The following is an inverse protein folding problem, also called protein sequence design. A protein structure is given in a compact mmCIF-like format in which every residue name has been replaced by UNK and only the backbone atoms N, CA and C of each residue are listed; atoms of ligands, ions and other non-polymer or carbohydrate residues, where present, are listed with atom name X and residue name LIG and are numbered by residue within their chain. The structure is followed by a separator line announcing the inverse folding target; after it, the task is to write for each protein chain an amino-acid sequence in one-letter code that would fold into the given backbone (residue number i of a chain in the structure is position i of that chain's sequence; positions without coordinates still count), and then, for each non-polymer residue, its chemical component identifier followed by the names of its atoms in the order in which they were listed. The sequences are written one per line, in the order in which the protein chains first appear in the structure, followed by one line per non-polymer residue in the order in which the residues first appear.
data_IF_914360657059
#
_entry.id   IF_914360657059
#
_cell.length_a   1.000
_cell.length_b   1.000
_cell.length_c   1.000
_cell.angle_alpha   90.00
_cell.angle_beta   90.00
_cell.angle_gamma   90.00
#
_symmetry.space_group_name_H-M   'P 1'
#
loop_
_entity.id
_entity.type
_entity.pdbx_description
1 polymer ?
#
# COMPACT_ATOMS: atom_id res chain seq x y z
N UNK A 1 2.61 2.44 47.87
CA UNK A 1 2.32 0.96 47.63
C UNK A 1 0.99 1.28 47.16
N UNK A 2 0.54 0.96 45.85
CA UNK A 2 1.45 0.10 44.44
C UNK A 2 0.04 -0.11 43.70
N UNK A 3 1.26 0.00 42.18
CA UNK A 3 0.45 -0.49 41.01
C UNK A 3 -0.72 0.00 40.42
N UNK A 4 -0.61 0.39 39.35
CA UNK A 4 -0.03 0.08 37.71
C UNK A 4 -0.63 -1.68 37.23
N UNK A 5 -0.54 -1.50 36.25
CA UNK A 5 -1.53 -3.17 35.69
C UNK A 5 -2.87 -2.81 36.14
N UNK A 6 -3.29 -3.52 35.04
CA UNK A 6 -3.64 -3.70 33.81
C UNK A 6 -5.29 -3.67 32.71
N UNK A 7 -5.27 -3.14 31.59
CA UNK A 7 -5.01 -4.12 30.28
C UNK A 7 -5.57 -3.06 29.38
N UNK A 8 -4.12 -2.89 28.36
CA UNK A 8 -4.13 -2.22 27.03
C UNK A 8 -4.46 -3.07 26.28
N UNK A 9 -5.71 -3.80 25.84
CA UNK A 9 -5.96 -4.78 24.71
C UNK A 9 -7.24 -4.65 23.77
N UNK A 10 -7.74 -3.51 23.49
CA UNK A 10 -8.77 -3.61 22.72
C UNK A 10 -8.48 -2.78 21.33
N UNK A 11 -8.15 -3.80 20.08
CA UNK A 11 -8.34 -3.41 18.89
C UNK A 11 -7.30 -2.99 18.51
N UNK A 12 -6.33 -3.74 17.43
CA UNK A 12 -4.88 -3.19 16.74
C UNK A 12 -5.28 -2.75 15.15
N UNK A 13 -6.04 -2.65 15.06
CA UNK A 13 -6.39 -2.05 13.34
C UNK A 13 -6.70 -0.70 13.35
N UNK A 14 -7.17 -0.01 14.45
CA UNK A 14 -7.46 1.61 14.36
C UNK A 14 -6.45 2.48 15.14
N UNK A 15 -5.08 1.79 15.97
CA UNK A 15 -4.14 2.47 16.58
C UNK A 15 -2.79 2.30 15.95
N UNK A 16 -2.40 1.57 15.39
CA UNK A 16 -1.68 1.92 14.01
C UNK A 16 -1.47 2.70 13.08
N UNK A 17 -2.21 3.24 12.36
CA UNK A 17 -2.87 3.72 11.17
C UNK A 17 -2.83 5.03 11.43
N UNK A 18 -2.39 5.78 12.71
CA UNK A 18 -2.42 7.16 12.58
C UNK A 18 -1.13 7.54 13.49
N UNK A 19 -0.44 7.11 12.57
CA UNK A 19 0.63 8.86 12.36
C UNK A 19 1.14 8.86 10.59
N UNK A 20 0.36 9.87 10.31
CA UNK A 20 0.46 9.73 8.94
C UNK A 20 -0.08 11.54 8.69
N UNK A 21 0.35 12.42 8.28
CA UNK A 21 -0.68 13.98 8.13
C UNK A 21 -1.50 13.61 6.96
N UNK A 22 -2.47 13.48 7.90
CA UNK A 22 -3.87 12.89 6.91
C UNK A 22 -4.98 14.14 6.64
N UNK A 23 -5.20 14.69 6.02
CA UNK A 23 -6.47 15.46 5.61
C UNK A 23 -7.89 14.89 5.66
N UNK A 24 -8.19 13.56 5.23
CA UNK A 24 -9.45 13.34 5.20
C UNK A 24 -9.21 11.20 5.48
N UNK A 25 -10.18 10.65 5.80
CA UNK A 25 -10.57 9.29 5.87
C UNK A 25 -11.59 8.53 6.19
N UNK A 26 -11.27 7.56 4.59
CA UNK A 26 -13.16 7.49 4.47
C UNK A 26 -13.10 6.28 4.89
N UNK A 27 -13.99 5.63 5.41
CA UNK A 27 -14.13 4.71 6.04
C UNK A 27 -15.10 3.72 5.08
N UNK A 28 -14.42 2.15 4.51
CA UNK A 28 -15.30 1.35 3.99
C UNK A 28 -16.13 0.10 4.73
N UNK A 29 -17.24 0.62 4.84
CA UNK A 29 -18.07 -0.50 5.99
C UNK A 29 -19.46 -0.74 5.24
N UNK A 30 -19.20 -2.21 5.18
CA UNK A 30 -20.91 -2.59 4.58
C UNK A 30 -22.16 -2.31 5.51
N UNK A 31 -23.09 -1.71 4.88
CA UNK A 31 -24.24 -2.20 4.77
C UNK A 31 -25.08 -2.14 5.98
N UNK A 32 -26.13 -1.35 6.41
CA UNK A 32 -27.03 -1.61 7.98
C UNK A 32 -26.92 -2.88 8.62
N UNK A 33 -26.71 -3.09 9.59
CA UNK A 33 -25.58 -3.37 10.39
C UNK A 33 -26.09 -5.32 10.38
N UNK A 34 -25.04 -5.91 9.93
CA UNK A 34 -25.40 -7.02 10.31
C UNK A 34 -24.60 -6.98 11.72
N UNK A 35 -25.56 -7.29 12.42
CA UNK A 35 -26.02 -6.95 13.66
C UNK A 35 -24.96 -6.41 14.73
N UNK A 36 -23.74 -7.28 15.12
CA UNK A 36 -22.42 -6.92 15.26
C UNK A 36 -21.09 -7.14 15.21
N UNK A 37 -20.90 -7.91 14.25
CA UNK A 37 -19.54 -7.60 13.42
C UNK A 37 -18.83 -6.33 13.22
N UNK A 38 -19.60 -6.40 11.78
CA UNK A 38 -19.47 -5.03 11.01
C UNK A 38 -19.76 -3.75 11.75
N UNK A 39 -20.80 -3.74 12.88
CA UNK A 39 -21.23 -3.10 13.03
C UNK A 39 -20.43 -2.47 14.22
N UNK A 40 -19.62 -3.43 15.51
CA UNK A 40 -18.56 -3.16 16.35
C UNK A 40 -17.21 -2.56 15.12
N UNK A 41 -16.98 -2.97 14.59
CA UNK A 41 -15.51 -2.02 13.52
C UNK A 41 -16.27 -1.19 13.27
N UNK A 42 -17.49 -0.45 12.81
CA UNK A 42 -18.05 0.95 12.51
C UNK A 42 -17.92 1.82 14.03
N UNK A 43 -17.95 1.37 15.07
CA UNK A 43 -18.45 2.11 16.00
C UNK A 43 -17.30 1.90 16.72
N UNK A 44 -16.28 1.02 16.73
CA UNK A 44 -14.88 1.34 17.23
C UNK A 44 -14.11 2.67 16.31
N UNK A 45 -14.48 2.48 15.00
CA UNK A 45 -13.79 3.48 14.16
C UNK A 45 -14.51 5.12 13.99
N UNK A 46 -15.48 5.20 14.37
CA UNK A 46 -16.11 6.43 14.79
C UNK A 46 -15.27 6.89 16.39
N UNK A 47 -15.56 6.03 17.27
CA UNK A 47 -15.05 5.90 18.71
C UNK A 47 -13.46 6.88 18.58
N UNK A 48 -12.37 6.35 17.69
CA UNK A 48 -11.45 6.84 17.05
C UNK A 48 -11.62 8.10 16.56
N UNK A 49 -12.11 7.86 15.37
CA UNK A 49 -13.03 9.26 14.46
C UNK A 49 -12.91 10.75 15.53
N UNK A 50 -13.80 10.29 16.94
CA UNK A 50 -14.13 11.48 17.26
C UNK A 50 -12.82 12.07 18.40
N UNK A 51 -11.60 11.04 18.26
CA UNK A 51 -10.39 12.09 18.79
C UNK A 51 -9.62 12.88 18.05
N UNK A 52 -9.51 12.36 16.48
CA UNK A 52 -9.44 13.41 15.48
C UNK A 52 -10.02 14.24 14.43
N UNK A 53 -10.78 15.26 15.17
CA UNK A 53 -11.88 16.07 14.43
C UNK A 53 -11.38 16.91 13.19
N UNK A 54 -10.39 17.28 13.22
CA UNK A 54 -9.75 17.33 12.31
C UNK A 54 -9.93 16.64 10.70
N UNK A 55 -9.90 15.61 10.64
CA UNK A 55 -10.05 14.49 10.52
C UNK A 55 -11.48 13.98 9.74
N UNK A 56 -12.12 14.32 8.20
CA UNK A 56 -13.10 14.20 8.02
C UNK A 56 -13.51 12.79 7.98
N UNK A 57 -14.33 12.03 8.49
CA UNK A 57 -15.18 10.52 8.98
C UNK A 57 -16.54 10.62 7.79
N UNK A 58 -15.83 9.41 6.77
CA UNK A 58 -17.14 8.93 5.94
C UNK A 58 -17.36 7.38 6.28
N UNK A 59 -18.86 6.93 5.96
CA UNK A 59 -18.50 5.56 5.76
C UNK A 59 -19.43 5.42 4.39
N UNK A 60 -18.73 4.17 4.01
CA UNK A 60 -19.55 3.47 2.66
C UNK A 60 -19.56 2.18 2.31
N UNK A 61 -20.92 1.35 2.15
CA UNK A 61 -21.05 -0.39 1.72
C UNK A 61 -19.50 -0.48 0.78
N UNK A 62 -19.53 -1.99 0.99
CA UNK A 62 -18.66 -1.94 0.17
C UNK A 62 -18.95 -2.57 -1.01
N UNK A 63 -20.27 -2.45 -1.14
CA UNK A 63 -20.83 -2.86 -2.69
C UNK A 63 -20.87 -1.75 -3.44
N UNK A 64 -21.30 -0.86 -2.85
CA UNK A 64 -21.19 0.95 -3.32
C UNK A 64 -19.66 1.37 -3.68
N UNK A 65 -18.67 1.04 -2.84
CA UNK A 65 -17.58 1.77 -2.48
C UNK A 65 -16.85 0.66 -3.53
N UNK A 66 -16.92 -0.24 -3.84
CA UNK A 66 -16.54 -0.90 -5.34
C UNK A 66 -17.06 -0.32 -6.77
N UNK A 67 -18.35 -0.23 -6.84
CA UNK A 67 -19.10 0.47 -8.12
C UNK A 67 -18.26 2.18 -7.76
N UNK A 68 -18.44 3.09 -6.88
CA UNK A 68 -17.70 4.35 -6.71
C UNK A 68 -15.98 4.05 -7.30
N UNK A 69 -15.46 2.83 -6.72
CA UNK A 69 -13.68 2.90 -7.23
C UNK A 69 -13.66 2.33 -9.07
N UNK A 70 -14.36 2.52 -9.68
CA UNK A 70 -14.91 1.74 -10.80
C UNK A 70 -15.10 3.20 -11.85
N UNK A 71 -16.10 3.90 -11.07
CA UNK A 71 -16.76 5.36 -11.29
C UNK A 71 -15.62 6.38 -11.20
N UNK A 72 -15.25 6.69 -9.77
CA UNK A 72 -15.05 7.86 -9.74
C UNK A 72 -13.75 7.61 -8.85
N UNK A 73 -12.62 7.17 -8.40
CA UNK A 73 -11.95 6.42 -7.59
C UNK A 73 -10.89 7.70 -6.73
N UNK A 74 -11.03 8.65 -7.61
CA UNK A 74 -10.28 10.04 -6.72
C UNK A 74 -10.97 10.60 -6.23
N UNK A 75 -12.40 9.86 -5.70
CA UNK A 75 -13.36 10.76 -4.60
C UNK A 75 -12.33 10.04 -2.86
N UNK A 76 -11.83 8.86 -3.13
CA UNK A 76 -11.23 8.37 -1.72
C UNK A 76 -10.11 8.73 -1.37
N UNK A 77 -9.56 8.84 0.23
CA UNK A 77 -8.36 9.28 0.39
C UNK A 77 -7.84 8.39 0.85
N UNK A 78 -7.89 8.04 2.41
CA UNK A 78 -7.51 6.64 2.95
C UNK A 78 -8.52 5.75 3.57
N UNK A 79 -8.56 4.79 2.84
CA UNK A 79 -9.18 3.37 3.29
C UNK A 79 -9.17 2.47 4.65
N UNK A 80 -9.80 2.54 5.62
CA UNK A 80 -9.72 1.37 6.28
C UNK A 80 -10.81 0.36 6.35
N UNK A 81 -10.66 -0.77 7.17
CA UNK A 81 -11.60 -2.00 6.42
C UNK A 81 -11.37 -3.07 6.92
N UNK A 82 -11.90 -4.06 7.49
CA UNK A 82 -11.36 -5.69 7.69
C UNK A 82 -11.07 -6.28 6.65
N UNK A 83 -10.53 -7.41 6.88
CA UNK A 83 -9.57 -7.80 6.22
C UNK A 83 -9.97 -8.75 4.82
N UNK A 84 -11.50 -9.34 4.76
CA UNK A 84 -11.65 -9.44 3.77
C UNK A 84 -12.25 -8.54 2.56
N UNK A 85 -12.70 -7.20 3.14
CA UNK A 85 -12.54 -6.36 2.27
C UNK A 85 -11.29 -5.68 2.23
N UNK A 86 -10.34 -5.72 2.85
CA UNK A 86 -9.12 -5.13 2.55
C UNK A 86 -8.68 -6.12 1.53
N UNK A 87 -9.07 -7.25 0.92
CA UNK A 87 -8.16 -8.26 0.05
C UNK A 87 -8.88 -8.02 -1.43
N UNK A 88 -10.19 -7.51 -1.21
CA UNK A 88 -10.77 -7.34 -2.23
C UNK A 88 -10.87 -5.72 -2.88
N UNK A 89 -10.96 -4.71 -2.34
CA UNK A 89 -10.84 -3.46 -2.49
C UNK A 89 -9.04 -3.43 -3.18
N UNK A 90 -8.32 -3.90 -2.38
CA UNK A 90 -6.97 -3.92 -2.99
C UNK A 90 -6.69 -4.09 -3.74
N UNK A 91 -7.35 -5.30 -4.27
CA UNK A 91 -7.06 -6.12 -5.83
C UNK A 91 -7.49 -4.92 -7.15
N UNK A 92 -9.13 -4.46 -6.67
CA UNK A 92 -9.45 -3.29 -7.60
C UNK A 92 -8.64 -2.59 -7.65
N UNK A 93 -8.46 -1.53 -6.76
CA UNK A 93 -7.13 -0.57 -7.02
C UNK A 93 -6.10 -0.91 -7.56
N UNK A 94 -5.83 -2.50 -7.06
CA UNK A 94 -4.64 -2.86 -7.84
C UNK A 94 -4.61 -2.98 -9.48
N UNK A 95 -5.77 -3.14 -9.99
CA UNK A 95 -6.38 -3.32 -11.46
C UNK A 95 -6.50 -1.81 -11.70
N UNK A 96 -6.71 -1.19 -11.02
CA UNK A 96 -7.11 0.20 -11.68
C UNK A 96 -5.76 1.28 -11.97
N UNK A 97 -4.55 0.81 -11.27
CA UNK A 97 -3.64 1.24 -11.62
C UNK A 97 -2.74 0.87 -12.33
N UNK A 98 -2.79 -0.21 -13.12
CA UNK A 98 -2.38 -0.79 -13.98
C UNK A 98 -1.95 -2.49 -13.96
N UNK A 99 -2.16 -2.89 -12.61
CA UNK A 99 -2.33 -4.36 -12.42
C UNK A 99 -1.30 -4.99 -11.22
N UNK A 100 -1.16 -6.18 -10.57
CA UNK A 100 -0.26 -6.52 -9.49
C UNK A 100 0.88 -6.54 -9.44
N UNK A 101 1.46 -6.33 -11.00
CA UNK A 101 3.10 -6.02 -10.70
C UNK A 101 3.66 -4.46 -10.50
N UNK A 102 2.73 -3.45 -10.39
CA UNK A 102 3.27 -2.05 -9.81
C UNK A 102 2.72 -1.81 -8.47
N UNK A 103 1.85 -2.53 -7.78
CA UNK A 103 1.55 -2.10 -6.31
C UNK A 103 2.30 -2.92 -5.27
N UNK A 104 2.92 -1.85 -4.33
CA UNK A 104 3.53 -2.28 -3.31
C UNK A 104 2.78 -2.49 -2.17
N UNK A 105 2.97 -3.89 -0.78
CA UNK A 105 2.55 -3.48 -0.29
C UNK A 105 3.61 -3.50 1.53
N UNK A 106 2.68 -3.20 2.44
CA UNK A 106 3.73 -3.72 4.00
C UNK A 106 2.63 -3.75 4.62
N UNK A 107 3.19 -4.89 5.88
CA UNK A 107 2.54 -5.61 6.81
C UNK A 107 3.27 -5.09 7.93
N UNK A 108 2.52 -4.09 8.87
CA UNK A 108 3.54 -3.62 10.30
C UNK A 108 2.72 -4.23 11.15
N UNK A 109 3.31 -4.71 12.15
CA UNK A 109 3.20 -5.27 13.61
C UNK A 109 3.81 -4.62 14.40
N UNK A 110 4.01 -4.50 16.04
CA UNK A 110 4.20 -3.42 16.86
C UNK A 110 5.94 -3.91 16.98
N UNK A 111 6.24 -4.39 16.88
CA UNK A 111 7.99 -4.65 16.62
C UNK A 111 8.35 -5.47 14.99
N UNK A 112 7.42 -5.66 14.52
CA UNK A 112 8.09 -6.48 13.17
C UNK A 112 7.71 -5.90 12.15
N UNK A 113 8.28 -5.68 11.16
CA UNK A 113 7.35 -5.22 9.41
C UNK A 113 8.19 -6.43 8.81
N UNK A 114 6.75 -6.35 7.62
CA UNK A 114 7.02 -7.39 6.33
C UNK A 114 6.59 -6.77 5.36
N UNK A 115 7.65 -6.68 4.63
CA UNK A 115 7.43 -5.72 2.69
C UNK A 115 7.47 -7.13 1.75
N UNK A 116 5.94 -6.90 0.85
CA UNK A 116 5.48 -7.54 0.32
C UNK A 116 4.78 -6.66 -1.32
N UNK A 117 4.61 -7.64 -2.47
CA UNK A 117 3.52 -7.12 -3.18
C UNK A 117 2.32 -7.21 -2.93
N UNK A 118 1.48 -5.98 -3.21
CA UNK A 118 0.39 -5.84 -2.63
C UNK A 118 -0.39 -6.78 -2.93
N UNK A 119 -0.96 -7.47 -4.20
CA UNK A 119 -1.32 -8.74 -4.73
C UNK A 119 -1.17 -10.29 -4.12
N UNK A 120 -0.18 -10.26 -3.29
CA UNK A 120 0.19 -11.33 -3.20
C UNK A 120 -0.04 -12.62 -4.01
N UNK A 121 0.05 -12.50 -5.41
CA UNK A 121 0.32 -13.03 -6.36
C UNK A 121 1.77 -13.52 -7.03
N UNK A 122 1.67 -15.17 -7.30
CA UNK A 122 2.94 -15.95 -7.14
C UNK A 122 3.38 -16.41 -8.35
N UNK A 123 2.90 -15.24 -9.61
CA UNK A 123 3.32 -15.68 -10.77
C UNK A 123 3.92 -16.63 -11.11
N UNK A 124 3.13 -17.96 -10.56
CA UNK A 124 3.92 -19.40 -11.47
C UNK A 124 3.58 -19.59 -12.65
N UNK A 125 2.98 -19.01 -13.85
CA UNK A 125 2.68 -19.16 -15.25
C UNK A 125 4.01 -18.20 -15.56
N UNK A 126 4.41 -16.94 -14.99
CA UNK A 126 5.56 -16.69 -15.51
C UNK A 126 6.90 -16.58 -14.83
N UNK A 127 7.36 -17.30 -13.87
CA UNK A 127 8.31 -17.80 -13.17
C UNK A 127 9.37 -18.30 -14.23
N UNK A 128 10.90 -17.99 -14.17
CA UNK A 128 11.99 -18.10 -14.61
C UNK A 128 11.70 -17.80 -16.03
N UNK A 129 11.27 -16.94 -16.91
CA UNK A 129 10.68 -16.40 -18.00
C UNK A 129 11.06 -15.26 -18.32
N UNK A 130 11.82 -14.29 -17.13
CA UNK A 130 12.37 -13.07 -17.23
C UNK A 130 11.15 -11.90 -18.11
N UNK A 131 10.18 -12.11 -17.44
CA UNK A 131 8.88 -11.67 -18.37
C UNK A 131 8.51 -10.71 -16.72
N UNK A 132 8.62 -10.71 -15.88
CA UNK A 132 7.94 -10.46 -14.77
C UNK A 132 8.06 -8.56 -14.33
N UNK A 133 7.02 -8.03 -13.95
CA UNK A 133 7.17 -7.04 -13.46
C UNK A 133 8.07 -6.57 -12.20
N UNK A 134 9.38 -6.14 -11.83
CA UNK A 134 9.93 -5.53 -10.97
C UNK A 134 10.02 -4.56 -10.03
N UNK A 135 8.67 -3.96 -10.88
CA UNK A 135 8.29 -2.68 -10.15
C UNK A 135 7.74 -3.01 -8.93
N UNK A 136 6.84 -3.53 -8.46
CA UNK A 136 6.15 -3.59 -7.23
C UNK A 136 7.36 -4.28 -6.15
N UNK A 137 7.96 -5.02 -6.25
CA UNK A 137 8.88 -5.86 -5.31
C UNK A 137 9.87 -4.37 -5.05
N UNK A 138 10.36 -3.82 -5.99
CA UNK A 138 11.35 -3.12 -5.41
C UNK A 138 10.31 -1.98 -4.76
N UNK A 139 9.27 -1.30 -5.14
CA UNK A 139 8.80 -0.28 -4.58
C UNK A 139 8.62 -0.54 -2.65
N UNK A 140 8.51 -2.25 -3.03
CA UNK A 140 8.27 -2.67 -1.21
C UNK A 140 9.53 -2.77 -0.87
N UNK A 141 10.77 -2.60 -1.11
CA UNK A 141 12.08 -2.78 -0.72
C UNK A 141 12.85 -1.24 -0.44
N UNK A 142 12.01 -0.21 -1.33
CA UNK A 142 12.24 0.79 -1.15
C UNK A 142 11.32 1.62 0.54
N UNK A 143 10.18 0.99 0.73
CA UNK A 143 9.14 1.15 1.74
C UNK A 143 10.15 -0.06 3.09
N UNK A 144 10.79 -0.91 2.61
CA UNK A 144 11.64 -1.32 3.75
C UNK A 144 12.74 -0.57 4.08
N UNK A 145 13.94 0.13 3.49
CA UNK A 145 14.69 1.24 3.47
C UNK A 145 14.17 2.55 3.86
N UNK A 146 12.55 2.61 4.04
CA UNK A 146 12.40 4.13 4.79
C UNK A 146 12.45 3.14 6.25
N UNK A 147 11.63 2.18 6.37
CA UNK A 147 11.43 1.80 7.74
C UNK A 147 12.44 1.21 8.75
N UNK A 148 13.53 1.20 7.88
CA UNK A 148 15.22 1.27 8.45
C UNK A 148 15.70 2.49 8.68
N UNK A 149 15.29 3.69 8.08
CA UNK A 149 15.38 5.06 8.74
C UNK A 149 16.89 5.05 7.65
N UNK A 150 16.64 4.31 6.05
CA UNK A 150 17.84 4.43 5.29
C UNK A 150 16.82 5.56 4.05
N UNK A 151 16.45 6.46 4.33
CA UNK A 151 15.75 7.39 3.10
C UNK A 151 16.36 7.51 2.07
N UNK A 152 17.74 8.22 2.41
CA UNK A 152 18.25 8.86 0.56
C UNK A 152 18.72 7.31 0.09
N UNK A 153 18.74 6.01 0.40
CA UNK A 153 18.65 5.21 -0.50
C UNK A 153 16.92 4.83 -0.84
N UNK A 154 16.25 4.82 0.35
CA UNK A 154 15.22 4.47 -0.51
C UNK A 154 14.43 5.42 -1.70
N UNK A 155 14.72 6.74 -1.27
CA UNK A 155 14.30 7.54 -2.56
C UNK A 155 15.43 7.77 -3.60
N UNK A 156 16.58 7.35 -3.64
CA UNK A 156 17.38 7.35 -5.25
C UNK A 156 16.87 6.19 -5.81
N UNK A 157 16.30 4.86 -5.21
CA UNK A 157 15.73 3.67 -5.88
C UNK A 157 14.74 3.78 -6.41
N UNK A 158 13.41 4.83 -5.68
CA UNK A 158 12.40 5.29 -5.66
C UNK A 158 11.86 5.72 -6.87
N UNK A 159 13.21 6.92 -6.95
CA UNK A 159 12.97 7.78 -8.27
C UNK A 159 13.31 7.09 -9.59
N UNK A 160 14.73 6.04 -9.58
CA UNK A 160 15.09 5.46 -10.40
C UNK A 160 13.83 4.36 -11.25
N UNK A 161 13.23 3.46 -10.45
CA UNK A 161 12.04 2.91 -10.55
C UNK A 161 10.70 3.96 -11.41
N UNK A 162 10.66 4.98 -10.63
CA UNK A 162 9.80 5.93 -11.54
C UNK A 162 10.00 6.01 -12.69
N UNK A 163 11.50 6.72 -12.85
CA UNK A 163 12.12 6.76 -13.93
C UNK A 163 11.85 5.80 -15.26
N UNK A 164 11.67 4.94 -14.61
CA UNK A 164 12.12 3.93 -15.87
C UNK A 164 10.67 3.36 -16.33
N UNK A 165 9.87 3.42 -15.45
CA UNK A 165 8.64 3.71 -16.18
C UNK A 165 8.32 4.54 -16.63
N UNK A 166 8.81 5.57 -17.03
CA UNK A 166 8.20 6.67 -17.72
C UNK A 166 8.74 6.66 -18.97
N UNK A 167 9.26 5.19 -19.46
CA UNK A 167 9.77 4.42 -20.83
C UNK A 167 9.03 3.41 -20.90
N UNK A 168 8.27 3.81 -21.62
CA UNK A 168 7.80 2.35 -22.83
C UNK A 168 8.20 1.39 -23.36
N UNK A 169 9.66 1.66 -23.59
CA UNK A 169 10.49 0.16 -24.33
C UNK A 169 10.95 -0.49 -22.84
N UNK A 170 10.64 0.30 -21.65
CA UNK A 170 11.17 -0.35 -20.46
C UNK A 170 9.88 -1.97 -20.19
N UNK A 171 8.41 -1.29 -20.50
CA UNK A 171 7.14 -1.30 -20.13
C UNK A 171 7.45 -3.49 -19.94
N UNK A 172 7.28 -4.33 -19.05
CA UNK A 172 6.83 -5.50 -19.61
C UNK A 172 5.63 -5.84 -19.75
N UNK A 173 5.21 -6.99 -20.08
CA UNK A 173 4.11 -7.44 -21.18
C UNK A 173 3.14 -7.04 -19.94
N UNK A 174 2.87 -7.21 -18.55
CA UNK A 174 1.71 -7.01 -17.85
C UNK A 174 0.94 -5.74 -18.21
N UNK A 175 1.95 -4.63 -18.25
CA UNK A 175 1.48 -3.65 -18.41
C UNK A 175 1.65 -2.92 -20.33
N UNK A 176 1.43 -3.78 -20.86
CA UNK A 176 1.19 -4.17 -22.29
C UNK A 176 2.87 -3.37 -22.77
N UNK A 177 4.05 -3.71 -22.59
CA UNK A 177 5.14 -3.73 -23.00
C UNK A 177 5.73 -5.20 -23.78
N UNK A 178 6.87 -4.75 -24.39
CA UNK A 178 7.50 -6.26 -24.82
C UNK A 178 9.01 -5.91 -23.99
N UNK A 179 9.16 -5.03 -23.28
CA UNK A 179 10.62 -5.29 -22.65
C UNK A 179 10.56 -6.56 -21.43
N UNK A 180 11.71 -6.91 -20.87
CA UNK A 180 11.90 -8.10 -19.72
C UNK A 180 12.46 -7.43 -18.58
N UNK A 181 12.37 -8.52 -17.75
CA UNK A 181 12.64 -8.30 -15.90
C UNK A 181 14.26 -7.41 -16.43
N UNK A 182 14.89 -8.09 -16.92
CA UNK A 182 16.42 -7.91 -17.10
C UNK A 182 16.61 -6.30 -18.09
N UNK A 183 16.19 -5.81 -18.78
CA UNK A 183 16.26 -4.90 -19.21
C UNK A 183 15.63 -3.52 -18.47
N UNK A 184 14.28 -3.68 -17.99
CA UNK A 184 14.07 -2.76 -16.43
C UNK A 184 14.44 -2.37 -15.42
N UNK A 185 15.18 -3.73 -14.94
CA UNK A 185 16.12 -3.77 -14.01
C UNK A 185 17.41 -2.97 -14.71
N UNK A 186 18.05 -2.86 -15.46
CA UNK A 186 19.49 -2.78 -16.13
C UNK A 186 19.16 -1.12 -16.36
N UNK A 187 18.16 -0.40 -16.73
CA UNK A 187 17.73 1.04 -16.85
C UNK A 187 17.16 1.58 -15.36
N UNK A 188 16.76 0.62 -14.63
CA UNK A 188 16.79 1.17 -12.78
C UNK A 188 18.16 1.73 -12.83
N UNK A 189 19.25 0.46 -12.82
CA UNK A 189 20.35 0.85 -12.74
C UNK A 189 21.04 2.16 -13.22
N UNK A 190 20.88 2.49 -14.08
CA UNK A 190 21.25 3.75 -15.21
C UNK A 190 20.77 4.78 -14.19
N UNK A 191 19.88 5.15 -13.68
CA UNK A 191 19.30 6.07 -13.19
C UNK A 191 19.55 6.02 -11.46
N UNK A 192 20.25 5.14 -10.54
CA UNK A 192 20.94 5.52 -9.69
C UNK A 192 22.29 5.93 -9.62
N UNK A 193 22.48 7.13 -9.48
CA UNK A 193 23.60 7.99 -9.21
C UNK A 193 24.15 7.75 -8.05
N UNK A 194 25.46 6.46 -7.68
CA UNK A 194 26.15 6.72 -6.42
C UNK A 194 27.37 7.50 -6.84
N UNK A 195 27.53 8.22 -5.56
CA UNK A 195 28.98 8.90 -5.37
C UNK A 195 29.62 8.83 -3.98
N UNK A 196 30.87 7.75 -3.84
CA UNK A 196 31.43 7.77 -3.18
C UNK A 196 30.41 7.18 -1.54
N UNK A 197 29.73 5.49 -1.62
CA UNK A 197 28.83 5.24 -1.37
C UNK A 197 27.72 5.95 -0.75
N UNK A 198 27.37 7.17 -1.16
CA UNK A 198 26.07 7.75 -0.86
C UNK A 198 25.48 8.35 -1.99
N UNK A 199 23.95 8.24 -2.17
CA UNK A 199 22.90 8.11 -2.97
C UNK A 199 23.37 9.84 -3.58
N UNK A 200 23.31 10.04 -4.44
CA UNK A 200 23.43 11.54 -5.18
C UNK A 200 22.02 12.26 -5.42
N UNK A 201 21.91 13.02 -4.97
CA UNK A 201 20.59 13.62 -5.75
C UNK A 201 21.00 14.57 -7.45
N UNK A 202 20.51 13.57 -8.20
CA UNK A 202 20.52 14.64 -9.65
C UNK A 202 19.71 16.06 -9.68
#
# INVERSE_FOLDING_TARGET
MGGWLEDRTQLPVAHPVLPVDIAVAKLVSCVPPRKLGDGLFLQCCKEVAARYPQITFENMIVDNTTMQLVSRPQQFDVMVMPNLYGNIVNNVCAGLVGGPGLVAGANYGHVYAVFETATRNTGKSIANKNIANPTATLLASCMMLDHLKLHSYATSIRRAVLASMDNENMHTPDIGGQGTTSEAIQDIIRHIRISNGRAVEA
#
